data_IF_497547977123
#
_entry.id   IF_497547977123
#
_cell.length_a   1.000
_cell.length_b   1.000
_cell.length_c   1.000
_cell.angle_alpha   90.00
_cell.angle_beta   90.00
_cell.angle_gamma   90.00
#
_symmetry.space_group_name_H-M   'P 1'
#
loop_
_entity.id
_entity.type
_entity.pdbx_description
1 polymer ?
#
# COMPACT_ATOMS: atom_id res chain seq x y z
N UNK A 1 -7.07 12.63 -3.14
CA UNK A 1 -6.48 11.78 -2.00
C UNK A 1 -5.18 11.32 -2.80
N UNK A 2 -5.03 10.77 -3.88
CA UNK A 2 -4.14 10.14 -4.59
C UNK A 2 -4.24 10.26 -6.04
N UNK A 3 -2.92 11.27 -6.24
CA UNK A 3 -2.37 11.65 -7.83
C UNK A 3 -1.25 10.74 -8.02
N UNK A 4 -1.47 10.11 -9.51
CA UNK A 4 0.10 9.25 -10.21
C UNK A 4 -0.33 10.19 -11.44
N UNK A 5 1.54 10.80 -11.85
CA UNK A 5 1.43 11.42 -13.11
C UNK A 5 2.39 11.02 -13.77
N UNK A 6 2.23 10.53 -14.81
CA UNK A 6 3.19 10.12 -15.58
C UNK A 6 4.59 9.72 -15.67
N UNK A 7 4.43 8.35 -14.70
CA UNK A 7 5.14 7.72 -13.83
C UNK A 7 5.94 6.47 -14.73
N UNK A 8 7.25 6.96 -15.06
CA UNK A 8 7.99 5.43 -15.82
C UNK A 8 8.53 4.96 -15.05
N UNK A 9 8.62 3.31 -14.96
CA UNK A 9 9.34 2.55 -14.00
C UNK A 9 10.29 1.86 -14.76
N UNK A 10 11.27 1.37 -14.41
CA UNK A 10 12.32 0.33 -15.41
C UNK A 10 13.39 -0.81 -14.24
N UNK A 11 12.63 -1.79 -14.88
CA UNK A 11 13.32 -3.24 -14.08
C UNK A 11 14.76 -3.06 -15.46
N UNK A 12 16.03 -2.36 -14.84
CA UNK A 12 17.26 -2.52 -15.26
C UNK A 12 17.01 -1.80 -16.55
N UNK A 13 17.35 -2.44 -18.03
CA UNK A 13 16.64 -1.80 -18.75
C UNK A 13 15.35 -2.12 -19.41
N UNK A 14 14.46 -2.50 -19.04
CA UNK A 14 13.39 -3.11 -19.44
C UNK A 14 12.45 -1.86 -18.51
N UNK A 15 11.33 -1.16 -19.40
CA UNK A 15 10.88 -0.36 -19.17
C UNK A 15 9.19 -0.65 -18.43
N UNK A 16 8.89 -0.77 -17.81
CA UNK A 16 7.99 -1.71 -16.90
C UNK A 16 6.68 -1.15 -16.66
N UNK A 17 6.83 0.03 -16.43
CA UNK A 17 5.61 1.15 -16.67
C UNK A 17 6.38 2.53 -17.42
N UNK A 18 4.94 2.70 -18.49
CA UNK A 18 4.88 4.01 -19.00
C UNK A 18 4.16 4.73 -19.35
N UNK A 19 4.47 6.25 -19.07
CA UNK A 19 3.51 7.15 -18.61
C UNK A 19 2.13 6.83 -17.72
N UNK A 20 2.19 6.53 -16.63
CA UNK A 20 1.02 5.68 -16.25
C UNK A 20 0.20 6.90 -15.65
N UNK A 21 -0.83 7.33 -15.25
CA UNK A 21 -1.51 8.15 -14.74
C UNK A 21 -2.85 7.72 -14.53
N UNK A 22 -3.00 8.09 -13.27
CA UNK A 22 -4.72 8.16 -12.29
C UNK A 22 -4.48 8.35 -11.43
N UNK A 23 -6.21 8.85 -10.81
CA UNK A 23 -5.91 9.50 -9.40
C UNK A 23 -7.24 8.44 -8.69
N UNK A 24 -7.24 8.78 -7.11
CA UNK A 24 -8.00 8.11 -6.49
C UNK A 24 -8.71 9.33 -5.31
N UNK A 25 -9.66 9.45 -5.31
CA UNK A 25 -10.65 10.63 -4.56
C UNK A 25 -10.93 10.36 -3.59
N UNK A 26 -11.16 11.04 -2.41
CA UNK A 26 -11.93 10.67 -1.05
C UNK A 26 -12.87 9.63 -1.40
N UNK A 27 -13.54 8.55 -0.41
CA UNK A 27 -14.20 7.79 -0.49
C UNK A 27 -14.35 6.77 -1.76
N UNK A 28 -13.38 6.86 -2.95
CA UNK A 28 -13.41 6.23 -3.99
C UNK A 28 -12.76 5.12 -3.79
N UNK A 29 -13.16 3.84 -4.70
CA UNK A 29 -12.77 2.79 -4.58
C UNK A 29 -12.71 2.45 -6.42
N UNK A 30 -11.10 2.67 -6.95
CA UNK A 30 -10.27 2.27 -8.19
C UNK A 30 -9.92 0.98 -8.87
N UNK A 31 -10.29 -0.04 -9.46
CA UNK A 31 -9.75 -0.83 -9.40
C UNK A 31 -8.93 -0.95 -10.91
N UNK A 32 -7.63 -1.77 -11.00
CA UNK A 32 -6.88 -1.85 -11.81
C UNK A 32 -7.18 -3.04 -12.38
N UNK A 33 -7.37 -3.06 -13.80
CA UNK A 33 -7.64 -4.11 -14.58
C UNK A 33 -6.40 -4.75 -15.65
N UNK A 34 -5.77 -5.66 -15.94
CA UNK A 34 -5.68 -6.03 -16.61
C UNK A 34 -4.43 -7.20 -16.76
N UNK A 35 -4.27 -8.07 -17.76
CA UNK A 35 -3.18 -9.36 -17.70
C UNK A 35 -2.06 -9.33 -16.67
N UNK A 36 -1.75 -10.54 -16.65
CA UNK A 36 -0.17 -10.74 -15.83
C UNK A 36 0.65 -10.06 -16.70
N UNK A 37 1.42 -9.28 -16.10
CA UNK A 37 2.60 -8.79 -16.63
C UNK A 37 2.29 -7.30 -17.01
N UNK A 38 0.90 -6.88 -17.34
CA UNK A 38 -0.02 -5.53 -17.74
C UNK A 38 0.46 -4.32 -16.62
N UNK A 39 1.17 -4.47 -15.13
CA UNK A 39 2.29 -3.85 -14.44
C UNK A 39 1.28 -3.35 -13.61
N UNK A 40 0.08 -4.59 -13.33
CA UNK A 40 -0.26 -3.75 -12.10
C UNK A 40 0.39 -3.93 -10.69
N UNK A 41 0.92 -4.73 -10.68
CA UNK A 41 1.71 -4.95 -8.84
C UNK A 41 2.78 -4.68 -9.23
N UNK A 42 3.53 -3.71 -10.69
CA UNK A 42 4.41 -3.09 -10.64
C UNK A 42 4.24 -1.11 -10.18
N UNK A 43 2.77 -1.09 -10.37
CA UNK A 43 2.46 0.15 -10.17
C UNK A 43 1.88 0.67 -8.35
N UNK A 44 1.36 -0.75 -8.14
CA UNK A 44 1.08 -0.69 -6.48
C UNK A 44 2.45 -0.63 -5.97
N UNK A 45 3.61 -1.19 -6.14
CA UNK A 45 4.48 -1.19 -5.45
C UNK A 45 5.09 -0.14 -5.50
N UNK A 46 5.07 0.74 -6.98
CA UNK A 46 5.90 1.96 -7.13
C UNK A 46 5.05 3.22 -6.41
N UNK A 47 3.66 2.82 -5.93
CA UNK A 47 2.78 3.52 -5.26
C UNK A 47 3.14 3.82 -3.69
N UNK A 48 3.20 2.58 -3.31
CA UNK A 48 3.89 1.87 -1.88
C UNK A 48 4.95 2.46 -1.67
N UNK A 49 5.73 2.95 -2.05
CA UNK A 49 7.50 3.16 -2.27
C UNK A 49 8.30 2.03 -2.51
N UNK A 50 8.10 1.00 -2.81
CA UNK A 50 8.83 -0.07 -2.55
C UNK A 50 10.03 -0.04 -4.27
N UNK A 51 9.27 0.49 -5.29
CA UNK A 51 9.56 0.93 -6.44
C UNK A 51 9.82 2.08 -6.88
N UNK A 52 10.86 2.93 -7.13
CA UNK A 52 10.87 4.02 -7.63
C UNK A 52 10.79 4.79 -9.12
N UNK A 53 9.72 5.86 -8.85
CA UNK A 53 9.31 5.70 -10.68
C UNK A 53 10.93 7.04 -10.87
N UNK A 54 11.44 6.81 -12.45
CA UNK A 54 12.50 7.17 -13.36
C UNK A 54 11.66 9.11 -13.30
N UNK A 55 10.84 8.79 -13.77
CA UNK A 55 10.28 10.11 -14.13
C UNK A 55 8.38 10.07 -13.80
N UNK A 56 7.97 11.58 -13.66
CA UNK A 56 6.64 11.42 -13.07
C UNK A 56 7.02 11.44 -11.47
N UNK A 57 5.35 11.72 -10.64
CA UNK A 57 5.08 12.14 -9.90
C UNK A 57 4.14 11.36 -8.93
N UNK A 58 3.74 10.98 -7.63
CA UNK A 58 3.04 10.35 -7.13
C UNK A 58 2.77 11.30 -5.47
N UNK A 59 1.61 12.18 -6.08
CA UNK A 59 0.92 13.17 -5.33
C UNK A 59 -0.21 12.40 -3.87
N UNK A 60 0.29 12.43 -2.47
CA UNK A 60 -0.56 11.97 -1.72
C UNK A 60 -1.09 12.72 -0.85
N UNK A 61 -2.54 13.44 -0.52
CA UNK A 61 -3.04 14.55 0.32
C UNK A 61 -2.17 15.34 0.27
N UNK A 62 -2.05 15.90 -1.21
CA UNK A 62 -1.55 17.04 -1.34
C UNK A 62 0.30 17.20 -1.37
N UNK A 63 0.57 15.96 -0.71
CA UNK A 63 2.56 16.27 -0.71
C UNK A 63 3.11 14.71 -1.55
N UNK A 64 4.01 15.27 -2.14
CA UNK A 64 4.66 14.30 -3.11
C UNK A 64 5.31 13.45 -2.25
N UNK A 65 5.21 11.93 -2.44
CA UNK A 65 5.49 10.85 -1.92
C UNK A 65 6.85 9.95 -2.77
N UNK A 66 6.81 10.24 -3.80
CA UNK A 66 7.68 9.48 -4.60
C UNK A 66 9.27 9.03 -4.17
N UNK A 67 9.46 10.01 -3.13
CA UNK A 67 10.71 9.81 -2.51
C UNK A 67 10.54 9.38 -1.71
N UNK A 68 9.35 9.51 -0.98
CA UNK A 68 9.46 8.65 0.66
C UNK A 68 9.60 7.43 0.68
N UNK A 69 10.09 7.55 2.38
CA UNK A 69 10.61 5.85 2.27
C UNK A 69 9.46 5.16 2.68
N UNK A 70 9.11 3.80 2.53
CA UNK A 70 7.70 2.77 2.66
C UNK A 70 7.35 3.07 3.84
N UNK A 71 8.50 2.71 4.82
CA UNK A 71 7.99 2.83 5.95
C UNK A 71 6.81 4.16 6.85
N UNK A 72 7.59 5.51 6.04
CA UNK A 72 7.12 6.46 6.13
C UNK A 72 5.39 6.54 6.03
N UNK A 73 5.44 6.01 5.10
CA UNK A 73 3.95 6.19 4.22
C UNK A 73 2.68 5.38 4.57
N UNK A 74 3.34 4.07 5.78
CA UNK A 74 2.07 3.96 6.60
C UNK A 74 1.58 4.56 7.87
N UNK A 75 2.91 5.52 8.25
CA UNK A 75 2.48 6.40 9.53
C UNK A 75 1.44 7.43 8.46
N UNK A 76 1.48 7.99 7.44
CA UNK A 76 0.98 8.76 6.85
C UNK A 76 -0.56 8.60 6.35
N UNK A 77 -0.96 7.01 6.50
CA UNK A 77 -1.99 6.37 5.91
C UNK A 77 -2.02 5.51 4.82
N UNK A 78 -0.83 5.42 4.34
CA UNK A 78 -1.18 4.59 2.94
C UNK A 78 -0.50 2.89 3.53
N UNK A 79 -0.99 2.15 3.06
CA UNK A 79 -1.07 0.88 3.01
C UNK A 79 -0.93 -0.22 2.36
N UNK A 80 -0.38 -1.11 2.09
CA UNK A 80 0.14 -2.10 0.43
C UNK A 80 -0.15 -3.32 1.08
N UNK A 81 -1.36 -4.05 0.78
CA UNK A 81 -1.08 -5.84 1.18
C UNK A 81 -0.80 -6.24 0.17
N UNK A 82 0.41 -7.01 0.03
CA UNK A 82 0.76 -7.80 -1.35
C UNK A 82 0.45 -9.37 -1.69
N UNK A 83 0.69 -9.03 -2.82
CA UNK A 83 0.30 -11.22 -3.09
C UNK A 83 1.05 -12.03 -2.13
N UNK A 84 0.49 -12.86 -2.38
CA UNK A 84 0.51 -14.33 -1.69
C UNK A 84 0.42 -14.27 0.36
N UNK A 85 -0.27 -14.08 0.66
CA UNK A 85 -0.54 -13.64 1.79
C UNK A 85 1.00 -13.88 2.81
N UNK A 86 1.24 -12.51 2.86
CA UNK A 86 2.64 -11.82 3.45
C UNK A 86 2.44 -11.86 5.03
N UNK A 87 2.10 -12.95 5.74
CA UNK A 87 1.92 -12.95 7.21
C UNK A 87 3.17 -13.43 7.76
N UNK A 88 3.48 -12.75 9.09
CA UNK A 88 4.75 -13.70 10.03
C UNK A 88 4.12 -15.37 10.36
N UNK A 89 4.53 -15.94 9.75
CA UNK A 89 4.24 -17.60 9.93
C UNK A 89 4.59 -17.60 11.37
N UNK A 90 5.62 -17.75 11.62
CA UNK A 90 6.03 -18.30 12.89
C UNK A 90 5.64 -16.51 14.34
N UNK A 91 4.16 -16.12 14.08
CA UNK A 91 3.82 -15.09 14.93
C UNK A 91 2.30 -15.81 14.99
N UNK A 92 1.45 -15.46 16.36
CA UNK A 92 0.25 -15.85 16.40
C UNK A 92 -0.46 -14.95 15.83
N UNK A 93 -1.65 -15.26 15.67
CA UNK A 93 -2.50 -14.29 15.03
C UNK A 93 -2.35 -13.01 15.08
N UNK A 94 -2.63 -12.86 17.22
CA UNK A 94 -2.70 -11.79 17.96
C UNK A 94 -1.20 -10.64 17.48
N UNK A 95 -0.02 -11.34 17.50
CA UNK A 95 1.18 -10.41 17.25
C UNK A 95 0.89 -10.48 15.55
N UNK A 96 0.15 -10.85 14.94
CA UNK A 96 0.58 -10.39 13.50
C UNK A 96 -0.56 -9.09 13.07
N UNK A 97 -1.59 -8.78 13.92
CA UNK A 97 -2.46 -7.82 14.25
C UNK A 97 -1.75 -6.75 15.14
N UNK A 98 -1.63 -6.85 15.54
CA UNK A 98 -0.55 -6.00 16.92
C UNK A 98 0.76 -5.66 15.61
N UNK A 99 1.38 -5.81 14.92
CA UNK A 99 2.15 -5.07 14.10
C UNK A 99 2.00 -4.54 12.83
N UNK A 100 0.63 -5.41 12.97
CA UNK A 100 -0.27 -4.50 11.73
C UNK A 100 -0.30 -2.79 12.20
N UNK A 101 -0.58 -2.73 13.57
CA UNK A 101 -1.07 -1.28 14.02
C UNK A 101 0.37 -0.73 14.79
N UNK A 102 1.57 -1.15 14.29
CA UNK A 102 2.74 -0.48 14.84
C UNK A 102 3.07 0.91 14.57
N UNK A 103 2.10 1.44 14.55
CA UNK A 103 2.18 2.82 14.03
C UNK A 103 1.36 3.99 14.63
N UNK A 104 0.28 3.12 15.08
CA UNK A 104 -0.87 3.42 15.44
C UNK A 104 -0.28 3.94 17.40
N UNK A 105 -1.17 5.22 17.71
CA UNK A 105 -1.56 5.02 19.41
C UNK A 105 -1.64 3.55 20.27
N UNK A 106 -0.99 3.37 21.13
CA UNK A 106 -1.77 2.11 22.00
C UNK A 106 -3.26 2.70 22.43
N UNK A 107 -3.27 3.85 22.79
CA UNK A 107 -4.98 3.95 23.37
C UNK A 107 -5.81 3.71 22.29
N UNK A 108 -5.39 3.14 21.03
CA UNK A 108 -6.52 3.03 19.69
C UNK A 108 -6.34 1.66 18.97
N UNK A 109 -5.80 1.18 19.53
CA UNK A 109 -4.74 -0.34 19.39
C UNK A 109 -6.28 -1.66 20.41
N UNK A 110 -6.93 -1.52 21.01
CA UNK A 110 -7.69 -2.56 21.79
C UNK A 110 -9.69 -1.97 20.92
N UNK A 111 -9.41 -1.00 20.61
CA UNK A 111 -10.94 -0.82 20.05
C UNK A 111 -10.57 -0.99 18.45
N UNK A 112 -9.43 -0.62 18.14
CA UNK A 112 -9.13 -1.34 16.50
C UNK A 112 -9.19 -2.82 16.50
N UNK A 113 -8.83 -3.25 17.48
CA UNK A 113 -8.43 -5.01 17.69
C UNK A 113 -9.77 -5.47 17.62
N UNK A 114 -10.86 -5.23 18.37
CA UNK A 114 -12.31 -5.22 18.78
C UNK A 114 -12.82 -5.39 17.01
N UNK A 115 -12.72 -4.32 16.38
CA UNK A 115 -13.43 -4.17 15.23
C UNK A 115 -12.85 -5.15 14.22
N UNK A 116 -11.97 -5.69 14.34
CA UNK A 116 -11.23 -6.65 13.50
C UNK A 116 -11.79 -7.96 13.78
N UNK A 117 -12.30 -8.38 15.19
CA UNK A 117 -12.29 -9.32 15.24
C UNK A 117 -14.29 -9.34 15.16
N UNK A 118 -14.74 -8.28 14.91
CA UNK A 118 -15.87 -8.21 14.85
C UNK A 118 -16.35 -8.54 13.52
N UNK A 119 -15.19 -8.00 12.37
CA UNK A 119 -15.66 -8.36 10.57
C UNK A 119 -15.27 -9.46 10.48
N UNK A 120 -14.25 -10.37 11.45
CA UNK A 120 -13.25 -11.34 11.22
C UNK A 120 -13.35 -12.56 12.39
N UNK A 121 -14.27 -13.02 13.14
CA UNK A 121 -14.57 -13.53 13.95
C UNK A 121 -13.19 -14.76 14.75
N UNK A 122 -13.26 -15.85 13.14
CA UNK A 122 -12.32 -16.56 13.34
C UNK A 122 -10.96 -16.14 13.87
N UNK A 123 -10.75 -14.93 13.67
CA UNK A 123 -8.94 -15.04 14.32
C UNK A 123 -8.90 -14.32 15.68
N UNK A 124 -10.15 -14.33 16.60
CA UNK A 124 -10.06 -14.31 17.89
C UNK A 124 -10.44 -15.88 18.27
N UNK A 125 -10.54 -16.88 17.82
CA UNK A 125 -10.25 -18.36 17.39
C UNK A 125 -8.26 -18.60 17.72
#
# INVERSE_FOLDING_TARGET
>A
MLEVKDINVYYGNIHALKDVSFNVNDGEIVALIGANGAGKSTTLKTVSGLLRSRTGDIVFNGKSIAHTEPYKLVSEGLAHVPEGRRIFLQMTVLENLEMGAYTRPNSTIEGNMAHVYDLFPRLKE
#
